data_IF_139956669569
#
_entry.id   IF_139956669569
#
_cell.length_a   1.000
_cell.length_b   1.000
_cell.length_c   1.000
_cell.angle_alpha   90.00
_cell.angle_beta   90.00
_cell.angle_gamma   90.00
#
_symmetry.space_group_name_H-M   'P 1'
#
loop_
_entity.id
_entity.type
_entity.pdbx_description
1 polymer ?
#
# COMPACT_ATOMS: atom_id res chain seq x y z
N UNK A 1 -26.20 -24.35 31.24
CA UNK A 1 -26.85 -23.12 29.44
C UNK A 1 -27.54 -24.45 28.73
N UNK A 2 -28.69 -24.15 28.81
CA UNK A 2 -29.98 -24.56 28.30
C UNK A 2 -29.47 -24.86 26.69
N UNK A 3 -29.43 -26.17 25.91
CA UNK A 3 -29.07 -26.06 24.76
C UNK A 3 -30.30 -25.88 24.02
N UNK A 4 -30.37 -24.83 22.83
CA UNK A 4 -31.01 -24.54 21.84
C UNK A 4 -31.52 -25.69 20.84
N UNK A 5 -33.05 -26.12 21.77
CA UNK A 5 -33.34 -27.01 21.57
C UNK A 5 -34.15 -26.79 20.11
N UNK A 6 -33.65 -27.03 18.52
CA UNK A 6 -34.37 -26.76 17.49
C UNK A 6 -34.97 -28.19 17.16
N UNK A 7 -36.41 -27.40 17.26
CA UNK A 7 -37.78 -28.09 16.14
C UNK A 7 -37.01 -28.54 15.03
N UNK A 8 -37.12 -30.11 15.17
CA UNK A 8 -36.79 -30.32 13.48
C UNK A 8 -38.19 -30.36 12.94
N UNK A 9 -39.45 -30.61 13.34
CA UNK A 9 -40.75 -31.07 12.45
C UNK A 9 -41.35 -29.50 11.73
N UNK A 10 -40.71 -28.51 13.06
CA UNK A 10 -40.94 -27.12 12.27
C UNK A 10 -40.24 -26.57 11.12
N UNK A 11 -38.78 -26.85 11.12
CA UNK A 11 -38.02 -26.52 9.94
C UNK A 11 -38.55 -27.25 9.06
N UNK A 12 -38.95 -28.83 8.70
CA UNK A 12 -39.35 -29.74 7.61
C UNK A 12 -40.74 -29.25 7.12
N UNK A 13 -42.07 -28.51 7.75
CA UNK A 13 -42.53 -27.73 7.09
C UNK A 13 -42.25 -26.50 6.62
N UNK A 14 -41.54 -25.91 7.08
CA UNK A 14 -40.85 -24.63 6.37
C UNK A 14 -39.67 -24.55 5.58
N UNK A 15 -39.36 -25.69 4.90
CA UNK A 15 -38.61 -26.24 4.19
C UNK A 15 -38.82 -26.30 2.52
N UNK A 16 -38.31 -25.48 1.78
CA UNK A 16 -38.84 -25.15 0.25
C UNK A 16 -37.62 -26.21 -0.09
N UNK A 17 -37.53 -26.65 -1.33
CA UNK A 17 -36.48 -27.11 -2.11
C UNK A 17 -35.35 -26.43 -2.75
N UNK A 18 -34.30 -25.54 -2.78
CA UNK A 18 -33.60 -25.21 -3.56
C UNK A 18 -34.00 -25.25 -4.68
N UNK A 19 -34.67 -23.58 -5.37
CA UNK A 19 -34.05 -23.69 -6.55
C UNK A 19 -32.66 -23.94 -7.19
N UNK A 20 -32.31 -24.24 -8.91
CA UNK A 20 -31.40 -24.19 -9.55
C UNK A 20 -30.37 -23.29 -9.02
N UNK A 21 -31.01 -21.74 -9.16
CA UNK A 21 -30.18 -20.27 -9.09
C UNK A 21 -29.55 -20.42 -7.66
N UNK A 22 -30.61 -20.93 -6.27
CA UNK A 22 -29.46 -20.84 -5.67
C UNK A 22 -28.43 -21.73 -4.74
N UNK A 23 -28.68 -22.89 -5.18
CA UNK A 23 -27.69 -24.04 -5.27
C UNK A 23 -26.26 -23.85 -6.49
N UNK A 24 -26.47 -22.61 -7.31
CA UNK A 24 -26.05 -22.30 -8.08
C UNK A 24 -25.11 -21.37 -7.15
N UNK A 25 -25.53 -20.03 -6.55
CA UNK A 25 -24.90 -19.03 -5.69
C UNK A 25 -24.06 -20.06 -4.50
N UNK A 26 -25.00 -20.91 -3.94
CA UNK A 26 -24.30 -21.84 -2.71
C UNK A 26 -22.67 -21.87 -3.30
N UNK A 27 -22.59 -22.49 -4.53
CA UNK A 27 -21.67 -22.81 -4.81
C UNK A 27 -19.96 -22.11 -4.96
N UNK A 28 -20.90 -21.13 -5.78
CA UNK A 28 -19.97 -19.45 -5.80
C UNK A 28 -19.59 -19.38 -4.64
N UNK A 29 -20.24 -19.10 -3.60
CA UNK A 29 -20.05 -18.60 -2.31
C UNK A 29 -18.89 -19.82 -1.55
N UNK A 30 -19.13 -20.74 -1.79
CA UNK A 30 -18.17 -22.14 -1.62
C UNK A 30 -16.78 -22.15 -2.12
N UNK A 31 -17.03 -21.94 -3.44
CA UNK A 31 -15.84 -22.01 -4.81
C UNK A 31 -14.47 -20.82 -3.87
N UNK A 32 -15.42 -19.08 -4.30
CA UNK A 32 -14.94 -17.78 -3.41
C UNK A 32 -14.88 -17.28 -2.52
N UNK A 33 -15.25 -18.32 -1.55
CA UNK A 33 -15.23 -17.95 -0.34
C UNK A 33 -13.81 -17.18 0.24
N UNK A 34 -12.45 -17.95 0.24
CA UNK A 34 -11.35 -16.78 1.10
C UNK A 34 -11.35 -15.61 -0.23
N UNK A 35 -11.68 -15.28 -1.53
CA UNK A 35 -11.85 -14.41 -2.28
C UNK A 35 -12.93 -12.98 -1.97
N UNK A 36 -14.24 -13.89 -1.42
CA UNK A 36 -15.10 -12.82 -1.05
C UNK A 36 -15.26 -12.18 0.79
N UNK A 37 -14.19 -13.40 1.20
CA UNK A 37 -13.48 -12.47 2.76
C UNK A 37 -12.72 -11.81 2.53
N UNK A 38 -11.24 -11.52 1.68
CA UNK A 38 -10.64 -10.86 1.41
C UNK A 38 -11.30 -9.24 1.15
N UNK A 39 -12.62 -9.62 0.26
CA UNK A 39 -12.43 -8.32 -0.73
C UNK A 39 -13.76 -7.69 0.37
N UNK A 40 -14.36 -8.30 0.93
CA UNK A 40 -15.06 -7.97 2.06
C UNK A 40 -14.64 -7.05 3.37
N UNK A 41 -13.28 -7.77 3.99
CA UNK A 41 -12.38 -7.04 4.82
C UNK A 41 -11.94 -5.71 4.16
N UNK A 42 -11.13 -5.93 3.20
CA UNK A 42 -10.76 -4.32 2.58
C UNK A 42 -11.32 -3.39 2.48
N UNK A 43 -13.19 -3.80 1.95
CA UNK A 43 -13.88 -2.69 2.04
C UNK A 43 -14.60 -2.45 2.98
N UNK A 44 -14.79 -3.13 4.02
CA UNK A 44 -14.69 -2.75 6.15
C UNK A 44 -13.65 -2.28 6.51
N UNK A 45 -12.55 -2.44 5.96
CA UNK A 45 -11.35 -2.09 6.70
C UNK A 45 -11.18 -0.09 6.04
N UNK A 46 -11.13 0.22 4.72
CA UNK A 46 -11.66 1.47 3.80
C UNK A 46 -12.87 1.74 4.98
N UNK A 47 -14.26 1.48 4.94
CA UNK A 47 -15.54 1.98 5.19
C UNK A 47 -14.81 2.49 7.12
N UNK A 48 -14.15 1.79 7.56
CA UNK A 48 -14.08 2.24 9.18
C UNK A 48 -12.93 3.29 9.17
N UNK A 49 -12.18 3.52 8.02
CA UNK A 49 -11.40 4.40 7.84
C UNK A 49 -12.07 6.23 7.80
N UNK A 50 -12.47 5.76 6.23
CA UNK A 50 -13.60 6.75 6.12
C UNK A 50 -13.92 7.75 7.15
N UNK A 51 -15.01 6.60 8.43
CA UNK A 51 -16.03 7.49 9.27
C UNK A 51 -15.25 7.80 10.44
N UNK A 52 -14.21 6.93 11.21
CA UNK A 52 -13.18 7.99 11.73
C UNK A 52 -12.69 8.47 11.57
N UNK A 53 -12.36 9.32 10.29
CA UNK A 53 -11.84 10.43 9.72
C UNK A 53 -13.16 11.49 9.44
N UNK A 54 -14.21 11.01 9.68
CA UNK A 54 -15.26 11.99 9.04
C UNK A 54 -15.45 11.77 7.52
N UNK A 55 -14.85 11.41 6.93
CA UNK A 55 -14.78 11.32 5.23
C UNK A 55 -16.05 10.85 4.55
N UNK A 56 -16.43 11.49 3.66
CA UNK A 56 -17.54 11.43 2.70
C UNK A 56 -17.46 10.49 1.87
N UNK A 57 -18.44 9.85 1.47
CA UNK A 57 -17.49 9.10 0.07
C UNK A 57 -17.64 10.13 -0.99
N UNK A 58 -17.97 11.36 -1.20
CA UNK A 58 -17.73 12.17 -2.11
C UNK A 58 -16.62 12.47 -2.12
N UNK A 59 -15.82 13.03 -1.64
CA UNK A 59 -14.31 13.66 -0.59
C UNK A 59 -13.68 12.48 -1.16
N UNK A 60 -13.66 11.26 -0.54
CA UNK A 60 -13.26 9.97 -1.16
C UNK A 60 -13.09 9.54 -2.45
N UNK A 61 -14.14 10.11 -3.59
CA UNK A 61 -13.82 9.67 -4.86
C UNK A 61 -13.05 11.00 -5.02
N UNK A 62 -13.21 11.94 -5.15
CA UNK A 62 -12.61 13.20 -5.08
C UNK A 62 -11.07 13.48 -5.41
N UNK A 63 -10.66 12.33 -3.74
CA UNK A 63 -9.11 12.34 -3.20
C UNK A 63 -8.49 11.32 -4.76
N UNK A 64 -9.36 10.42 -4.79
CA UNK A 64 -9.05 9.01 -6.04
C UNK A 64 -9.06 9.64 -7.31
N UNK A 65 -9.82 10.87 -7.54
CA UNK A 65 -9.52 11.29 -8.73
C UNK A 65 -11.62 10.60 -9.90
N UNK A 66 -12.09 9.59 -8.91
CA UNK A 66 -13.21 8.97 -9.73
C UNK A 66 -14.16 9.43 -9.70
N UNK A 67 -15.41 8.94 -10.01
CA UNK A 67 -17.12 8.48 -9.56
C UNK A 67 -17.25 7.93 -8.37
N UNK A 68 -18.42 8.52 -7.49
CA UNK A 68 -18.68 8.56 -6.76
C UNK A 68 -19.64 7.02 -6.28
N UNK A 69 -19.61 6.74 -7.58
CA UNK A 69 -20.48 5.23 -8.47
C UNK A 69 -19.25 4.44 -8.32
N UNK A 70 -17.46 4.22 -9.05
CA UNK A 70 -16.98 3.85 -8.27
C UNK A 70 -16.30 3.74 -6.90
N UNK A 71 -16.47 4.68 -6.19
CA UNK A 71 -16.67 4.47 -4.65
C UNK A 71 -17.32 3.30 -4.01
N UNK A 72 -18.76 4.04 -4.52
CA UNK A 72 -19.68 2.89 -3.79
C UNK A 72 -19.14 1.26 -4.37
N UNK A 73 -19.20 0.99 -5.56
CA UNK A 73 -18.57 -0.01 -6.22
C UNK A 73 -17.53 -0.66 -4.88
N UNK A 74 -16.13 -0.05 -4.53
CA UNK A 74 -15.39 -0.24 -3.88
C UNK A 74 -15.99 -0.72 -2.19
N UNK A 75 -16.39 -0.05 -2.11
CA UNK A 75 -17.11 -0.36 -0.93
C UNK A 75 -18.20 -1.07 -0.42
N UNK A 76 -18.68 -2.15 -1.42
CA UNK A 76 -19.82 -3.32 -1.56
C UNK A 76 -18.86 -4.68 -1.10
N UNK A 77 -17.63 -4.54 -0.84
CA UNK A 77 -17.23 -5.77 -0.49
C UNK A 77 -17.14 -7.14 -1.23
N UNK A 78 -17.65 -6.88 -2.65
CA UNK A 78 -17.73 -8.04 -3.62
C UNK A 78 -16.68 -7.50 -4.94
N UNK A 79 -16.28 -6.15 -4.70
CA UNK A 79 -15.28 -5.78 -5.95
C UNK A 79 -13.66 -6.37 -6.31
N UNK A 80 -13.77 -7.35 -7.29
CA UNK A 80 -12.52 -7.28 -7.73
C UNK A 80 -11.60 -6.26 -7.88
N UNK A 81 -10.98 -5.78 -7.16
CA UNK A 81 -9.84 -4.91 -6.88
C UNK A 81 -8.19 -5.01 -7.96
N UNK A 82 -8.23 -4.23 -8.46
CA UNK A 82 -6.63 -4.13 -9.16
C UNK A 82 -6.06 -3.79 -8.50
N UNK A 83 -4.65 -4.37 -8.52
CA UNK A 83 -3.17 -3.93 -7.44
C UNK A 83 -2.87 -2.38 -7.63
N UNK A 84 -3.30 -1.70 -8.79
CA UNK A 84 -2.59 -0.42 -8.88
C UNK A 84 -3.98 0.46 -8.27
N UNK A 85 -5.42 -0.03 -8.32
CA UNK A 85 -6.45 0.29 -7.39
C UNK A 85 -6.28 0.47 -5.99
N UNK A 86 -5.57 -0.74 -5.38
CA UNK A 86 -5.69 -0.70 -3.54
C UNK A 86 -4.44 -0.07 -3.55
N UNK A 87 -3.11 0.12 -4.16
CA UNK A 87 -2.02 1.23 -3.85
C UNK A 87 -2.32 2.45 -3.68
N UNK A 88 -3.32 2.83 -5.04
CA UNK A 88 -3.90 4.35 -5.14
C UNK A 88 -4.62 4.35 -3.90
N UNK A 89 -5.42 3.36 -3.01
CA UNK A 89 -5.89 3.63 -2.27
C UNK A 89 -5.49 3.88 -0.44
N UNK A 90 -4.69 3.11 -0.68
CA UNK A 90 -3.39 3.07 0.14
C UNK A 90 -2.71 4.30 0.23
N UNK A 91 -2.38 5.13 -0.52
CA UNK A 91 -1.56 6.15 -0.67
C UNK A 91 -2.65 7.43 -0.59
N UNK A 92 -4.10 7.36 -0.75
CA UNK A 92 -5.02 8.37 -0.63
C UNK A 92 -5.27 8.58 1.08
N UNK A 93 -5.40 7.61 1.41
CA UNK A 93 -5.66 7.15 3.06
C UNK A 93 -4.99 7.40 3.81
N UNK A 94 -3.43 6.53 3.56
CA UNK A 94 -2.20 6.42 4.38
C UNK A 94 -2.53 5.39 5.11
N UNK A 95 -3.04 4.23 4.52
CA UNK A 95 -3.59 3.07 4.89
C UNK A 95 -2.53 1.69 4.63
N UNK A 96 -2.66 0.79 5.17
CA UNK A 96 -2.08 -0.34 4.50
C UNK A 96 -3.02 -1.51 4.67
N UNK A 97 -2.96 -1.67 3.27
CA UNK A 97 -4.02 -2.89 3.29
C UNK A 97 -3.68 -4.06 2.38
N UNK A 98 -2.53 -4.20 2.11
CA UNK A 98 -1.55 -4.65 1.06
C UNK A 98 -0.10 -5.13 2.15
N UNK A 99 0.29 -6.44 2.33
CA UNK A 99 1.45 -6.92 2.86
C UNK A 99 2.60 -6.67 1.72
N UNK A 100 3.66 -5.47 2.22
CA UNK A 100 4.72 -4.99 1.23
C UNK A 100 5.75 -6.24 1.27
N UNK A 101 6.14 -7.48 2.25
CA UNK A 101 7.28 -8.10 2.63
C UNK A 101 7.46 -8.60 1.33
N UNK A 102 6.35 -9.09 0.54
CA UNK A 102 6.87 -9.29 -0.65
C UNK A 102 7.96 -8.75 -2.00
N UNK A 103 8.02 -7.65 -1.38
CA UNK A 103 9.22 -6.81 -2.20
C UNK A 103 10.11 -6.16 -1.78
N UNK A 104 11.29 -6.85 -2.66
CA UNK A 104 12.46 -6.73 -1.65
C UNK A 104 12.79 -5.69 -1.24
N UNK A 105 12.93 -4.84 0.28
CA UNK A 105 12.74 -3.45 0.24
C UNK A 105 14.02 -3.25 0.00
N UNK A 106 14.64 -1.69 -0.71
CA UNK A 106 15.83 -1.29 -0.57
C UNK A 106 16.07 -0.99 0.43
N UNK A 107 17.39 -1.10 1.33
CA UNK A 107 18.07 -0.80 2.29
C UNK A 107 18.56 0.53 2.40
N UNK A 108 18.06 1.39 3.13
CA UNK A 108 18.97 2.47 3.07
C UNK A 108 20.02 2.46 3.44
N UNK A 109 20.93 2.30 2.89
CA UNK A 109 22.66 2.39 3.45
C UNK A 109 22.81 3.66 3.58
N UNK A 110 23.32 4.27 5.11
CA UNK A 110 23.54 5.54 5.42
C UNK A 110 24.98 5.24 5.00
N UNK A 111 25.41 6.47 4.23
CA UNK A 111 26.43 6.64 4.11
C UNK A 111 27.62 7.98 4.68
N UNK A 112 28.40 7.29 5.78
CA UNK A 112 29.22 8.73 6.03
C UNK A 112 30.13 9.29 5.06
N UNK A 113 29.97 10.77 4.88
CA UNK A 113 30.89 11.69 4.05
C UNK A 113 31.57 11.81 4.85
N UNK A 114 33.24 11.28 4.93
CA UNK A 114 34.23 12.49 5.31
C UNK A 114 34.66 13.39 4.88
N UNK A 115 34.27 14.78 5.30
CA UNK A 115 35.07 16.35 5.17
C UNK A 115 36.35 16.21 5.04
N UNK A 116 37.95 16.12 4.36
CA UNK A 116 38.98 16.55 4.55
C UNK A 116 39.28 18.27 3.81
N UNK A 117 39.34 18.61 5.23
CA UNK A 117 39.99 20.14 4.60
C UNK A 117 41.15 20.29 4.37
N UNK A 118 41.53 20.66 3.15
CA UNK A 118 43.08 20.42 2.82
C UNK A 118 43.34 22.10 2.36
N UNK A 119 44.14 23.26 3.68
CA UNK A 119 44.30 24.29 3.06
C UNK A 119 43.46 25.58 3.52
N UNK A 120 44.38 25.47 4.76
CA UNK A 120 44.48 27.14 5.23
C UNK A 120 45.83 28.11 4.64
N UNK A 121 45.65 28.35 3.80
CA UNK A 121 46.92 29.01 3.48
C UNK A 121 46.55 30.48 3.90
N UNK A 122 46.91 30.84 5.14
CA UNK A 122 46.83 32.32 6.28
C UNK A 122 47.81 33.55 5.29
N UNK A 123 47.43 33.12 3.88
CA UNK A 123 48.02 34.80 3.87
C UNK A 123 47.43 35.26 2.50
N UNK A 124 46.32 36.26 2.68
CA UNK A 124 45.56 36.99 1.80
C UNK A 124 46.10 37.09 0.46
N UNK A 125 45.47 36.71 -0.99
CA UNK A 125 44.52 37.36 -1.84
C UNK A 125 43.64 37.13 -2.74
N UNK A 126 42.45 37.65 -2.96
CA UNK A 126 41.28 37.11 -4.18
C UNK A 126 42.41 36.32 -5.25
N UNK A 127 41.83 34.53 -4.57
CA UNK A 127 41.13 33.60 -5.64
C UNK A 127 40.37 33.26 -5.54
N UNK A 128 39.55 33.02 -6.22
CA UNK A 128 38.24 31.95 -5.81
C UNK A 128 38.89 30.52 -5.64
N UNK A 129 39.18 30.69 -4.20
CA UNK A 129 39.47 29.13 -3.94
C UNK A 129 38.54 28.07 -3.70
N UNK A 130 38.25 27.05 -4.62
CA UNK A 130 37.74 26.22 -4.91
C UNK A 130 37.87 24.65 -4.00
N UNK A 131 36.60 24.81 -2.96
CA UNK A 131 36.32 23.74 -2.24
C UNK A 131 36.12 21.79 -3.14
N UNK A 132 37.35 21.52 -2.69
CA UNK A 132 37.39 20.26 -3.44
C UNK A 132 36.37 19.28 -2.63
N UNK A 133 35.71 18.82 -3.09
CA UNK A 133 34.79 17.78 -2.06
C UNK A 133 35.17 16.36 -2.82
N UNK A 134 35.71 15.57 -2.14
CA UNK A 134 35.97 14.16 -2.69
C UNK A 134 34.87 13.25 -2.02
N UNK A 135 34.31 12.49 -2.74
CA UNK A 135 32.97 12.01 -2.24
C UNK A 135 33.35 10.48 -2.62
N UNK A 136 33.90 9.80 -1.69
CA UNK A 136 34.03 8.50 -1.49
C UNK A 136 32.89 7.44 -0.92
N UNK A 137 31.95 6.36 -2.17
CA UNK A 137 30.82 5.68 -1.70
C UNK A 137 31.94 4.91 -1.54
N UNK A 138 31.45 4.16 -0.32
CA UNK A 138 32.61 2.54 0.28
C UNK A 138 32.16 1.39 -0.75
N UNK A 139 32.67 1.50 -1.46
CA UNK A 139 32.96 -0.24 -1.85
C UNK A 139 33.89 -0.62 -2.75
N UNK A 140 34.15 -1.63 -1.43
CA UNK A 140 35.32 -2.59 -1.69
C UNK A 140 36.90 -1.82 -1.46
N UNK A 141 37.81 -2.03 -0.88
CA UNK A 141 39.10 -1.25 -1.27
C UNK A 141 40.07 -1.60 -2.13
N UNK A 142 39.36 -1.88 -3.21
CA UNK A 142 40.04 -1.49 -4.94
C UNK A 142 39.37 -0.78 -5.42
N UNK A 143 39.95 0.59 -6.32
CA UNK A 143 39.11 1.17 -7.28
C UNK A 143 38.37 2.36 -7.19
N UNK A 144 39.04 3.14 -6.35
CA UNK A 144 38.82 4.97 -6.68
C UNK A 144 38.93 5.42 -7.72
N UNK A 145 37.92 5.31 -8.90
CA UNK A 145 37.90 6.54 -9.51
C UNK A 145 37.06 7.90 -9.05
N UNK A 146 38.21 8.60 -9.26
CA UNK A 146 38.08 10.11 -8.76
C UNK A 146 37.38 10.47 -10.35
N UNK A 147 35.85 10.90 -10.35
CA UNK A 147 35.44 11.62 -11.51
C UNK A 147 35.55 12.84 -11.18
N UNK A 148 36.14 13.71 -12.19
CA UNK A 148 35.64 15.53 -11.77
C UNK A 148 34.43 16.26 -11.93
N UNK A 149 34.13 16.95 -11.71
CA UNK A 149 32.56 17.54 -12.08
C UNK A 149 32.81 17.80 -13.27
N UNK A 150 34.17 18.46 -13.62
CA UNK A 150 34.24 18.87 -15.22
C UNK A 150 33.96 18.47 -16.18
N UNK A 151 34.07 16.57 -16.03
CA UNK A 151 33.86 15.30 -17.28
C UNK A 151 32.69 15.90 -17.17
N UNK A 152 31.87 16.51 -17.13
CA UNK A 152 30.20 16.64 -17.45
C UNK A 152 29.70 17.92 -17.95
N UNK A 153 30.62 18.80 -18.37
CA UNK A 153 30.10 19.59 -19.49
C UNK A 153 30.98 19.71 -20.87
#
# INVERSE_FOLDING_TARGET
>A
MDKLRVNVDRLNCVARELTSEERNLMEVRRRDRHWMSASSAIASKIKRHLRVNGITNMEFAEMLGITPANVTRYLNGKTNFELRTLVEIERALGLHIIDREVVPQKEKKAVAIQVIYSGFDTESTEREEYMSVNMSVGKNRNKVKSTNIWDYA
#
